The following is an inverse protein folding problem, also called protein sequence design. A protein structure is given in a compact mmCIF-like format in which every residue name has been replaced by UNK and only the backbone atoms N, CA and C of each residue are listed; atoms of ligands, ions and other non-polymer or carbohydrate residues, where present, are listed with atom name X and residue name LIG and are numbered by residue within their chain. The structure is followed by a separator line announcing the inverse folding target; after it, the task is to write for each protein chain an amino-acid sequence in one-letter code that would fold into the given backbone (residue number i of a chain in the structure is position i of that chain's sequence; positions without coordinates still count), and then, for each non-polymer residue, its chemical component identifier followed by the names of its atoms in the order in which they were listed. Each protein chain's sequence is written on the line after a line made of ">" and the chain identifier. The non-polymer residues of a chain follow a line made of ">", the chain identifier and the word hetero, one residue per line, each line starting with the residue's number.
data_IF_884791728074
#
_entry.id   IF_884791728074
#
_cell.length_a   1.000
_cell.length_b   1.000
_cell.length_c   1.000
_cell.angle_alpha   90.00
_cell.angle_beta   90.00
_cell.angle_gamma   90.00
#
_symmetry.space_group_name_H-M   'P 1'
#
loop_
_entity.id
_entity.type
_entity.pdbx_description
1 polymer ?
#
# COMPACT_ATOMS: atom_id res chain seq x y z
N UNK A 1 -26.27 -0.83 -41.54
CA UNK A 1 -24.92 -0.86 -40.71
C UNK A 1 -25.39 -1.80 -39.50
N UNK A 2 -24.81 -2.74 -38.76
CA UNK A 2 -24.65 -3.45 -37.38
C UNK A 2 -23.32 -2.97 -36.35
N UNK A 3 -23.33 -2.18 -35.18
CA UNK A 3 -21.79 -1.68 -35.21
C UNK A 3 -21.80 -2.57 -33.80
N UNK A 4 -21.23 -3.91 -34.02
CA UNK A 4 -21.09 -5.17 -32.80
C UNK A 4 -19.66 -4.42 -32.20
N UNK A 5 -20.00 -3.75 -30.50
CA UNK A 5 -19.03 -3.66 -29.75
C UNK A 5 -18.81 -4.63 -28.95
N UNK A 6 -18.03 -5.18 -29.22
CA UNK A 6 -17.10 -6.49 -28.68
C UNK A 6 -16.51 -5.51 -27.27
N UNK A 7 -16.52 -5.23 -26.32
CA UNK A 7 -15.57 -4.73 -25.40
C UNK A 7 -15.84 -5.89 -24.31
N UNK A 8 -14.51 -6.41 -24.47
CA UNK A 8 -14.52 -7.53 -23.80
C UNK A 8 -14.05 -7.28 -22.30
N UNK A 9 -14.19 -6.88 -21.17
CA UNK A 9 -14.09 -6.71 -20.06
C UNK A 9 -12.96 -8.05 -18.65
N UNK A 10 -11.96 -8.13 -19.80
CA UNK A 10 -11.44 -9.76 -19.18
C UNK A 10 -9.85 -9.20 -19.08
N UNK A 11 -9.51 -9.07 -17.98
CA UNK A 11 -8.42 -9.11 -17.24
C UNK A 11 -8.35 -7.97 -16.18
N UNK A 12 -8.81 -7.97 -14.92
CA UNK A 12 -8.48 -6.87 -13.65
C UNK A 12 -8.65 -8.09 -12.54
N UNK A 13 -7.63 -9.16 -12.62
CA UNK A 13 -8.03 -10.24 -11.93
C UNK A 13 -7.02 -10.29 -10.68
N UNK A 14 -5.92 -9.95 -11.40
CA UNK A 14 -4.22 -10.47 -11.04
C UNK A 14 -4.38 -8.70 -9.97
N UNK A 15 -5.31 -7.85 -10.32
CA UNK A 15 -4.78 -6.42 -9.07
C UNK A 15 -5.27 -6.57 -7.95
N UNK A 16 -6.51 -7.29 -7.99
CA UNK A 16 -7.03 -7.31 -6.44
C UNK A 16 -6.23 -8.52 -5.66
N UNK A 17 -5.54 -9.39 -6.14
CA UNK A 17 -4.76 -10.35 -5.28
C UNK A 17 -3.30 -10.09 -4.62
N UNK A 18 -2.58 -8.75 -5.24
CA UNK A 18 -1.58 -7.93 -5.25
C UNK A 18 -2.67 -6.77 -4.00
N UNK A 19 -3.24 -6.52 -3.70
CA UNK A 19 -4.37 -5.59 -2.81
C UNK A 19 -4.48 -6.20 -1.47
N UNK A 20 -4.86 -7.19 -1.71
CA UNK A 20 -5.11 -8.14 -0.43
C UNK A 20 -3.58 -8.61 0.31
N UNK A 21 -2.67 -9.61 -0.36
CA UNK A 21 -1.23 -10.05 -0.24
C UNK A 21 -0.23 -8.64 0.52
N UNK A 22 -0.73 -7.57 0.16
CA UNK A 22 -0.09 -6.16 0.48
C UNK A 22 -0.91 -5.61 1.53
N UNK A 23 -2.20 -6.21 1.82
CA UNK A 23 -2.83 -5.72 3.36
C UNK A 23 -2.47 -6.59 4.17
N UNK A 24 -2.58 -8.32 4.11
CA UNK A 24 -1.69 -9.66 4.77
C UNK A 24 -0.74 -8.60 5.58
N UNK A 25 0.64 -8.48 4.22
CA UNK A 25 2.05 -8.41 5.08
C UNK A 25 1.85 -7.05 5.71
N UNK A 26 0.80 -5.69 5.61
CA UNK A 26 1.18 -4.47 6.47
C UNK A 26 0.19 -4.93 8.11
N UNK A 27 -0.47 -6.20 7.91
CA UNK A 27 -1.51 -6.20 9.23
C UNK A 27 -0.59 -5.96 10.48
N UNK A 28 0.54 -7.60 10.24
CA UNK A 28 0.91 -7.25 12.00
C UNK A 28 2.23 -6.43 11.81
N UNK A 29 2.80 -5.58 11.16
CA UNK A 29 3.17 -4.04 11.60
C UNK A 29 2.96 -3.71 12.60
N UNK A 30 2.01 -3.22 13.06
CA UNK A 30 1.49 -2.93 13.86
C UNK A 30 1.48 -3.41 15.39
N UNK A 31 2.15 -4.62 15.35
CA UNK A 31 2.88 -5.45 16.84
C UNK A 31 4.35 -5.45 16.27
N UNK A 32 4.60 -5.10 15.40
CA UNK A 32 6.30 -5.04 15.39
C UNK A 32 6.94 -3.98 15.61
N UNK A 33 8.01 -4.36 17.17
CA UNK A 33 8.75 -3.34 17.20
C UNK A 33 10.08 -3.09 16.76
N UNK A 34 10.13 -1.90 15.62
CA UNK A 34 11.12 -1.97 14.96
C UNK A 34 12.44 -1.52 16.01
N UNK A 35 13.80 -1.79 15.09
CA UNK A 35 15.10 -1.48 15.88
C UNK A 35 15.17 0.00 15.92
N UNK A 36 14.63 0.24 14.84
CA UNK A 36 15.00 1.71 14.72
C UNK A 36 14.08 2.98 16.07
N UNK A 37 14.86 3.20 16.79
CA UNK A 37 13.71 4.34 17.82
C UNK A 37 13.16 5.52 16.92
N UNK A 38 11.67 5.66 17.96
CA UNK A 38 10.85 6.28 16.92
C UNK A 38 11.36 7.93 16.72
N UNK A 39 12.16 8.60 17.93
CA UNK A 39 13.14 9.65 17.45
C UNK A 39 13.86 10.29 15.79
N UNK A 40 14.68 8.92 15.73
CA UNK A 40 15.05 8.95 14.52
C UNK A 40 14.34 9.17 13.53
N UNK A 41 13.22 8.39 13.63
CA UNK A 41 12.15 8.25 12.53
C UNK A 41 11.56 9.51 12.47
N UNK A 42 10.84 10.39 13.90
CA UNK A 42 10.48 11.86 13.19
C UNK A 42 11.55 12.75 12.81
N UNK A 43 12.89 12.55 12.98
CA UNK A 43 13.71 13.58 12.50
C UNK A 43 14.11 13.78 11.26
N UNK A 44 14.07 12.09 10.77
CA UNK A 44 13.87 11.80 9.39
C UNK A 44 13.42 12.18 8.55
N UNK A 45 11.81 11.69 9.00
CA UNK A 45 10.34 12.18 8.52
C UNK A 45 10.26 13.80 8.07
N UNK A 46 10.50 14.61 9.15
CA UNK A 46 10.44 15.90 9.38
C UNK A 46 11.44 16.74 8.61
N UNK A 47 12.31 15.74 8.35
CA UNK A 47 13.69 16.24 7.15
C UNK A 47 13.32 16.14 6.32
N UNK A 48 12.54 15.52 5.28
CA UNK A 48 11.89 15.22 4.08
C UNK A 48 10.48 15.69 4.04
N UNK A 49 9.82 16.39 4.25
CA UNK A 49 8.76 16.66 4.86
C UNK A 49 7.61 15.31 4.25
N UNK A 50 7.81 14.50 4.69
CA UNK A 50 7.33 13.34 4.71
C UNK A 50 6.50 13.18 6.00
N UNK A 51 4.81 13.49 5.47
CA UNK A 51 3.82 13.14 6.75
C UNK A 51 3.10 12.57 6.61
N UNK A 52 2.78 11.21 6.98
CA UNK A 52 1.92 10.10 6.55
C UNK A 52 1.10 9.73 8.36
N UNK A 53 0.03 9.82 8.13
CA UNK A 53 -0.92 9.42 9.35
C UNK A 53 -0.73 7.68 9.33
N UNK A 54 -0.36 7.00 8.80
CA UNK A 54 -0.28 5.50 8.79
C UNK A 54 1.59 5.15 9.66
N UNK A 55 1.11 5.20 10.92
CA UNK A 55 2.23 4.10 11.70
C UNK A 55 2.90 3.21 11.19
N UNK A 56 2.37 2.78 10.14
CA UNK A 56 3.25 1.56 9.39
C UNK A 56 4.30 1.85 8.66
N UNK A 57 4.37 3.26 8.30
CA UNK A 57 5.15 3.96 6.95
C UNK A 57 6.21 4.53 7.14
#
# INVERSE_FOLDING_TARGET
>A
MKHNHNHNPQSSDGKHDGDAALSDFLAPLMDYTPTIPDELVEHYFAKNGFQCPDVRL
#
